data_IF_831396762056
#
_entry.id   IF_831396762056
#
_cell.length_a   1.000
_cell.length_b   1.000
_cell.length_c   1.000
_cell.angle_alpha   90.00
_cell.angle_beta   90.00
_cell.angle_gamma   90.00
#
_symmetry.space_group_name_H-M   'P 1'
#
loop_
_entity.id
_entity.type
_entity.pdbx_description
1 polymer ?
#
# COMPACT_ATOMS: atom_id res chain seq x y z
N UNK A 1 19.53 -2.61 23.71
CA UNK A 1 19.53 -3.77 23.10
C UNK A 1 18.28 -4.16 23.54
N UNK A 2 17.61 -4.41 25.25
CA UNK A 2 16.49 -5.10 25.61
C UNK A 2 15.40 -4.08 25.07
N UNK A 3 15.61 -2.58 25.32
CA UNK A 3 14.29 -1.90 24.92
C UNK A 3 14.09 -1.93 23.29
N UNK A 4 15.08 -2.42 22.22
CA UNK A 4 14.95 -2.32 21.11
C UNK A 4 13.55 -4.02 20.75
N UNK A 5 13.99 -4.81 21.56
CA UNK A 5 13.68 -6.40 21.75
C UNK A 5 11.84 -6.02 22.02
N UNK A 6 11.78 -5.16 22.97
CA UNK A 6 10.05 -4.73 23.84
C UNK A 6 9.19 -4.10 22.96
N UNK A 7 9.82 -3.09 21.87
CA UNK A 7 9.39 -2.29 20.94
C UNK A 7 8.87 -3.45 19.62
N UNK A 8 9.95 -3.94 19.55
CA UNK A 8 9.85 -4.84 17.91
C UNK A 8 8.58 -6.36 18.77
N UNK A 9 8.73 -6.44 20.06
CA UNK A 9 7.33 -7.52 20.42
C UNK A 9 6.61 -6.48 21.10
N UNK A 10 6.03 -5.81 21.01
CA UNK A 10 4.85 -4.74 20.88
C UNK A 10 4.14 -4.43 19.75
N UNK A 11 4.74 -4.42 18.45
CA UNK A 11 4.65 -4.10 17.11
C UNK A 11 4.27 -5.65 16.34
N UNK A 12 4.85 -6.13 16.71
CA UNK A 12 4.46 -7.54 16.47
C UNK A 12 3.08 -8.19 17.18
N UNK A 13 3.23 -7.90 18.60
CA UNK A 13 1.96 -8.36 19.20
C UNK A 13 0.52 -7.30 18.86
N UNK A 14 1.10 -6.27 18.24
CA UNK A 14 -0.23 -5.01 17.74
C UNK A 14 -1.04 -5.87 16.49
N UNK A 15 0.27 -6.25 16.09
CA UNK A 15 -0.28 -6.85 14.52
C UNK A 15 -0.90 -8.06 14.60
N UNK A 16 -0.57 -9.08 15.44
CA UNK A 16 -0.95 -10.39 16.02
C UNK A 16 -2.48 -10.28 16.40
N UNK A 17 -2.56 -9.71 16.85
CA UNK A 17 -4.22 -9.19 18.15
C UNK A 17 -5.37 -9.11 17.04
N UNK A 18 -5.32 -9.06 16.15
CA UNK A 18 -6.37 -8.75 15.27
C UNK A 18 -6.50 -9.63 13.70
N UNK A 19 -6.33 -10.97 13.96
CA UNK A 19 -6.59 -11.54 11.96
C UNK A 19 -8.21 -10.92 11.60
N UNK A 20 -8.12 -9.88 11.09
CA UNK A 20 -9.37 -8.96 9.80
C UNK A 20 -10.19 -10.25 10.05
N UNK A 21 -11.63 -9.53 10.20
CA UNK A 21 -12.61 -10.00 10.29
C UNK A 21 -12.79 -10.79 8.47
N UNK A 22 -12.52 -10.33 7.68
CA UNK A 22 -12.24 -10.54 6.56
C UNK A 22 -11.54 -11.65 5.83
N UNK A 23 -10.07 -11.69 6.68
CA UNK A 23 -9.67 -13.36 6.59
C UNK A 23 -10.35 -14.15 7.09
N UNK A 24 -11.37 -14.28 7.96
CA UNK A 24 -12.10 -15.15 8.38
C UNK A 24 -13.14 -15.39 7.59
N UNK A 25 -13.41 -14.73 7.28
CA UNK A 25 -14.99 -14.79 5.71
C UNK A 25 -14.44 -15.59 5.07
N UNK A 26 -12.83 -15.01 4.20
CA UNK A 26 -12.47 -15.91 2.95
C UNK A 26 -12.61 -17.54 3.17
N UNK A 27 -11.73 -17.92 4.30
CA UNK A 27 -11.96 -19.56 4.40
C UNK A 27 -13.25 -19.53 4.88
N UNK A 28 -13.80 -19.26 5.29
CA UNK A 28 -15.14 -20.01 6.12
C UNK A 28 -16.04 -20.30 5.38
N UNK A 29 -15.94 -20.62 3.93
CA UNK A 29 -17.10 -21.60 2.78
C UNK A 29 -16.28 -22.67 2.78
N UNK A 30 -14.96 -23.08 3.31
CA UNK A 30 -14.33 -24.31 3.22
C UNK A 30 -14.52 -25.03 4.49
N UNK A 31 -14.53 -23.93 5.59
CA UNK A 31 -14.59 -24.62 7.09
C UNK A 31 -15.75 -25.03 7.31
N UNK A 32 -16.98 -24.79 6.81
CA UNK A 32 -18.48 -24.53 7.08
C UNK A 32 -18.72 -25.86 6.08
N UNK A 33 -17.81 -26.62 4.90
CA UNK A 33 -18.43 -27.43 3.74
C UNK A 33 -19.20 -27.21 2.73
N UNK A 34 -19.03 -25.47 2.79
CA UNK A 34 -19.81 -25.10 1.63
C UNK A 34 -19.14 -25.47 0.39
N UNK A 35 -17.77 -25.38 0.43
CA UNK A 35 -16.81 -25.49 -0.85
C UNK A 35 -16.34 -26.46 0.07
N UNK A 36 -15.45 -27.57 -1.32
CA UNK A 36 -14.81 -28.54 -1.01
C UNK A 36 -13.51 -27.55 -0.47
N UNK A 37 -12.71 -28.37 0.55
CA UNK A 37 -11.02 -27.94 0.83
C UNK A 37 -10.11 -28.48 -0.13
N UNK A 38 -9.35 -27.43 -1.16
CA UNK A 38 -8.74 -27.79 -1.86
C UNK A 38 -7.34 -29.00 -1.33
N UNK A 39 -6.94 -30.20 -1.56
CA UNK A 39 -6.41 -30.79 -0.77
C UNK A 39 -4.83 -31.18 -1.79
N UNK A 40 -5.31 -30.42 -3.15
CA UNK A 40 -3.98 -30.35 -3.79
C UNK A 40 -4.26 -29.42 -5.27
N UNK A 41 -3.40 -29.35 -5.68
CA UNK A 41 -2.89 -27.88 -6.50
C UNK A 41 -2.22 -26.73 -6.03
N UNK A 42 -2.45 -25.44 -6.98
CA UNK A 42 -1.85 -24.16 -6.30
C UNK A 42 -2.71 -23.17 -6.59
N UNK A 43 -3.24 -21.97 -5.84
CA UNK A 43 -3.79 -20.91 -5.38
C UNK A 43 -2.98 -19.87 -5.26
N UNK A 44 -3.92 -19.04 -6.14
CA UNK A 44 -3.35 -17.65 -6.34
C UNK A 44 -3.81 -16.65 -4.85
N UNK A 45 -3.23 -16.17 -3.84
CA UNK A 45 -4.24 -15.58 -2.76
C UNK A 45 -3.86 -14.02 -3.02
N UNK A 46 -4.33 -13.28 -3.46
CA UNK A 46 -4.48 -11.56 -4.09
C UNK A 46 -4.88 -10.71 -2.89
N UNK A 47 -4.00 -10.01 -2.13
CA UNK A 47 -4.13 -9.56 -1.08
C UNK A 47 -4.05 -9.53 0.37
N UNK A 48 -3.08 -10.63 0.00
CA UNK A 48 -2.80 -11.95 1.35
C UNK A 48 -2.31 -10.93 2.18
N UNK A 49 -3.31 -11.09 3.60
CA UNK A 49 -2.84 -10.26 5.07
C UNK A 49 -1.93 -11.24 5.79
N UNK A 50 -1.28 -11.28 6.61
CA UNK A 50 -0.49 -11.84 8.05
C UNK A 50 -1.61 -12.15 8.75
N UNK A 51 -1.91 -13.36 9.37
CA UNK A 51 -2.40 -13.87 10.21
C UNK A 51 -3.25 -14.62 9.54
N UNK A 52 -4.19 -15.13 8.84
CA UNK A 52 -4.95 -16.04 8.23
C UNK A 52 -4.30 -17.52 8.73
N UNK A 53 -5.53 -18.07 8.44
CA UNK A 53 -5.42 -19.79 8.81
C UNK A 53 -6.33 -20.39 8.22
N UNK A 54 -5.18 -21.56 7.83
CA UNK A 54 -5.81 -22.26 6.37
C UNK A 54 -6.63 -23.34 7.50
N UNK A 55 -8.22 -24.08 6.59
CA UNK A 55 -8.71 -25.13 7.41
C UNK A 55 -7.86 -26.30 7.38
N UNK A 56 -8.24 -27.63 7.79
CA UNK A 56 -7.01 -28.93 8.68
C UNK A 56 -6.51 -29.11 6.96
N UNK A 57 -7.84 -29.54 6.46
CA UNK A 57 -7.48 -30.12 5.35
C UNK A 57 -6.85 -29.85 3.96
N UNK A 58 -6.83 -27.84 4.08
CA UNK A 58 -6.00 -27.34 2.71
C UNK A 58 -4.86 -27.60 2.37
N UNK A 59 -4.65 -28.69 1.65
CA UNK A 59 -3.15 -29.03 0.76
C UNK A 59 -2.84 -28.59 0.26
N UNK A 60 -3.56 -27.15 -0.85
CA UNK A 60 -3.26 -27.09 -2.18
C UNK A 60 -1.77 -26.12 -1.54
N UNK A 61 -0.85 -25.60 -2.41
CA UNK A 61 -0.17 -24.63 -2.82
C UNK A 61 -0.57 -23.16 -2.50
N UNK A 62 0.16 -22.06 -1.54
CA UNK A 62 -0.89 -20.96 -1.88
C UNK A 62 0.61 -20.23 -2.49
N UNK A 63 0.25 -19.11 -3.75
CA UNK A 63 1.14 -18.63 -3.95
C UNK A 63 0.55 -16.56 -3.24
N UNK A 64 1.00 -16.47 -2.25
CA UNK A 64 1.05 -14.97 -1.93
C UNK A 64 1.02 -13.70 -2.43
N UNK A 65 -0.07 -13.18 -2.77
CA UNK A 65 0.90 -11.23 -3.60
C UNK A 65 0.60 -10.39 -2.24
N UNK A 66 1.49 -10.21 -2.32
CA UNK A 66 1.19 -8.74 -1.35
C UNK A 66 1.72 -7.78 -1.36
N UNK A 67 1.42 -6.62 -2.23
CA UNK A 67 2.38 -5.65 -2.78
C UNK A 67 2.50 -4.12 -1.48
N UNK A 68 2.11 -4.39 -0.18
CA UNK A 68 2.29 -3.91 0.96
C UNK A 68 3.44 -4.51 1.68
N UNK A 69 4.79 -3.44 1.70
CA UNK A 69 6.11 -4.07 2.39
C UNK A 69 5.53 -4.75 3.80
N UNK A 70 5.45 -3.85 4.95
CA UNK A 70 5.06 -4.55 6.08
C UNK A 70 4.85 -5.98 5.96
N UNK A 71 3.18 -6.13 5.19
CA UNK A 71 2.42 -7.21 5.46
C UNK A 71 3.55 -8.63 4.26
N UNK A 72 4.11 -7.86 3.44
CA UNK A 72 5.57 -8.87 2.56
C UNK A 72 5.82 -9.39 3.40
N UNK A 73 6.67 -8.42 3.97
CA UNK A 73 7.68 -8.93 4.82
C UNK A 73 7.30 -9.80 6.25
N UNK A 74 6.33 -9.67 7.00
CA UNK A 74 5.46 -11.00 7.98
C UNK A 74 5.09 -12.00 7.43
N UNK A 75 4.68 -12.01 5.73
CA UNK A 75 4.49 -13.06 5.06
C UNK A 75 5.37 -14.25 4.73
N UNK A 76 6.57 -13.37 4.34
CA UNK A 76 7.97 -13.85 4.25
C UNK A 76 8.58 -14.09 5.48
N UNK A 77 8.29 -13.47 6.35
CA UNK A 77 9.17 -14.46 7.74
C UNK A 77 8.36 -15.19 8.24
N UNK A 78 7.36 -15.68 7.99
CA UNK A 78 6.10 -16.95 8.12
C UNK A 78 6.43 -17.58 7.68
N UNK A 79 7.67 -17.65 6.04
CA UNK A 79 8.12 -18.36 5.19
C UNK A 79 7.48 -18.85 4.22
N UNK A 80 6.03 -17.89 4.01
CA UNK A 80 5.11 -18.50 2.91
C UNK A 80 6.03 -17.81 1.71
N UNK A 81 5.90 -18.46 0.60
CA UNK A 81 5.57 -18.07 -1.21
C UNK A 81 5.08 -17.06 -1.53
N UNK A 82 5.61 -15.50 -1.12
CA UNK A 82 4.88 -14.01 -1.48
C UNK A 82 5.84 -13.59 -2.35
N UNK A 83 5.15 -13.13 -3.64
CA UNK A 83 5.33 -11.77 -4.55
C UNK A 83 4.78 -10.34 -3.92
N UNK A 84 5.49 -9.25 -4.60
CA UNK A 84 5.03 -7.93 -4.22
C UNK A 84 4.12 -8.10 -5.48
N UNK A 85 3.97 -8.46 -6.77
CA UNK A 85 2.69 -8.88 -7.53
C UNK A 85 2.62 -10.07 -8.40
N UNK A 86 1.22 -10.33 -8.89
CA UNK A 86 0.97 -11.76 -9.20
C UNK A 86 1.87 -12.46 -10.78
N UNK A 87 2.31 -13.49 -9.91
CA UNK A 87 3.45 -14.40 -10.46
C UNK A 87 2.82 -15.49 -11.25
N UNK A 88 3.48 -16.06 -12.33
CA UNK A 88 2.58 -17.29 -12.82
C UNK A 88 0.85 -17.61 -13.53
N UNK A 89 0.26 -18.23 -14.07
CA UNK A 89 -0.64 -18.93 -14.86
C UNK A 89 -0.94 -20.58 -14.39
N UNK A 90 -2.61 -20.78 -14.93
CA UNK A 90 -2.70 -22.11 -14.71
C UNK A 90 -2.89 -22.32 -13.53
N UNK A 91 -3.43 -21.46 -12.56
CA UNK A 91 -3.87 -21.56 -10.90
C UNK A 91 -5.20 -22.43 -10.97
N UNK A 92 -5.23 -23.54 -9.74
CA UNK A 92 -6.48 -24.49 -9.63
C UNK A 92 -7.57 -23.93 -9.29
N UNK A 93 -7.15 -22.54 -8.70
CA UNK A 93 -7.98 -21.83 -8.06
C UNK A 93 -7.53 -20.44 -7.59
N UNK A 94 -8.26 -19.02 -7.65
CA UNK A 94 -7.60 -17.84 -6.69
C UNK A 94 -8.22 -17.28 -5.64
N UNK A 95 -8.00 -17.18 -4.42
CA UNK A 95 -8.88 -16.15 -3.76
C UNK A 95 -7.92 -14.83 -3.28
N UNK A 96 -9.37 -13.67 -3.38
CA UNK A 96 -9.27 -12.46 -3.16
C UNK A 96 -9.51 -11.54 -2.22
N UNK A 97 -9.00 -11.09 -1.43
CA UNK A 97 -8.97 -10.62 -0.19
C UNK A 97 -9.46 -8.89 -0.53
N UNK A 98 -10.76 -8.59 -0.59
CA UNK A 98 -10.89 -7.68 -1.11
C UNK A 98 -10.93 -6.17 0.15
N UNK A 99 -10.65 -5.04 -0.16
CA UNK A 99 -10.40 -3.95 0.56
C UNK A 99 -10.84 -2.54 0.74
N UNK A 100 -10.81 -1.67 0.57
CA UNK A 100 -11.74 -0.48 0.37
C UNK A 100 -11.84 0.03 -0.81
N UNK A 101 -10.81 -0.35 -2.01
CA UNK A 101 -10.60 0.43 -3.36
C UNK A 101 -11.20 -0.74 -3.61
N UNK A 102 -11.92 -0.29 -4.80
CA UNK A 102 -13.35 -0.90 -5.27
C UNK A 102 -12.44 -0.91 -6.65
N UNK A 103 -12.21 -0.29 -7.41
CA UNK A 103 -11.11 -0.49 -8.69
C UNK A 103 -9.72 -1.30 -8.13
N UNK A 104 -8.97 -1.22 -7.00
CA UNK A 104 -8.34 -2.46 -6.66
C UNK A 104 -8.86 -3.80 -6.50
N UNK A 105 -9.69 -3.70 -5.83
CA UNK A 105 -10.67 -5.37 -5.67
C UNK A 105 -11.18 -5.78 -7.73
N UNK A 106 -11.51 -5.15 -8.49
CA UNK A 106 -11.76 -5.54 -9.34
C UNK A 106 -10.60 -5.35 -10.44
N UNK A 107 -9.54 -5.32 -10.17
CA UNK A 107 -8.47 -5.64 -10.99
C UNK A 107 -8.01 -7.01 -10.20
N UNK A 108 -7.63 -7.02 -9.00
CA UNK A 108 -7.14 -8.20 -8.50
C UNK A 108 -8.50 -9.18 -8.69
N UNK A 109 -9.31 -9.35 -9.02
CA UNK A 109 -10.46 -10.17 -9.46
C UNK A 109 -10.40 -10.33 -10.72
N UNK A 110 -9.82 -9.13 -11.82
CA UNK A 110 -9.27 -9.83 -12.96
C UNK A 110 -8.16 -10.36 -13.47
N UNK A 111 -6.90 -10.41 -12.60
CA UNK A 111 -5.92 -10.90 -12.29
C UNK A 111 -5.99 -12.47 -11.34
N UNK A 112 -7.16 -12.72 -10.96
CA UNK A 112 -7.20 -14.25 -10.52
C UNK A 112 -8.15 -14.79 -11.77
N UNK A 113 -9.38 -13.94 -12.26
CA UNK A 113 -9.62 -14.50 -14.05
C UNK A 113 -8.58 -15.06 -14.41
N UNK A 114 -7.45 -13.88 -15.11
CA UNK A 114 -6.88 -14.33 -16.03
C UNK A 114 -5.71 -15.51 -15.60
N UNK A 115 -5.87 -15.53 -14.71
CA UNK A 115 -4.43 -16.33 -13.84
C UNK A 115 -4.95 -18.12 -13.50
N UNK A 116 -6.01 -17.82 -13.18
CA UNK A 116 -6.84 -19.03 -13.18
C UNK A 116 -6.73 -20.13 -14.07
N UNK A 117 -6.81 -21.12 -14.12
CA UNK A 117 -7.72 -22.48 -15.55
C UNK A 117 -8.49 -22.51 -15.30
N UNK A 118 -9.46 -22.83 -16.29
CA UNK A 118 -10.83 -22.87 -17.19
C UNK A 118 -11.40 -23.55 -15.84
N UNK A 119 -12.56 -23.60 -15.39
CA UNK A 119 -13.18 -23.92 -14.72
C UNK A 119 -12.63 -23.98 -13.12
N UNK A 120 -11.46 -23.29 -12.98
CA UNK A 120 -10.79 -23.44 -11.95
C UNK A 120 -11.37 -22.51 -10.88
N UNK A 121 -11.46 -22.49 -9.50
CA UNK A 121 -12.21 -21.89 -8.17
C UNK A 121 -11.70 -20.25 -7.85
N UNK A 122 -12.53 -19.33 -8.45
CA UNK A 122 -12.27 -17.81 -7.38
C UNK A 122 -12.84 -17.67 -6.05
N UNK A 123 -12.41 -17.68 -5.42
CA UNK A 123 -13.24 -17.35 -4.48
C UNK A 123 -12.96 -15.50 -3.87
N UNK A 124 -14.04 -14.40 -3.10
CA UNK A 124 -13.38 -13.24 -2.80
C UNK A 124 -14.21 -12.79 -1.77
N UNK A 125 -14.17 -12.70 -0.89
CA UNK A 125 -14.17 -12.09 0.56
C UNK A 125 -13.83 -10.39 0.68
N UNK A 126 -14.44 -9.55 1.69
CA UNK A 126 -14.32 -8.74 2.43
C UNK A 126 -15.20 -8.37 3.08
N UNK A 127 -14.98 -7.15 4.19
CA UNK A 127 -15.88 -6.63 5.17
C UNK A 127 -16.79 -5.57 4.42
N UNK A 128 -18.46 -5.58 4.96
CA UNK A 128 -19.19 -4.68 4.60
C UNK A 128 -19.38 -3.55 4.81
N UNK A 129 -17.89 -3.19 5.40
CA UNK A 129 -17.85 -1.79 5.36
C UNK A 129 -16.60 -1.29 4.54
N UNK A 130 -15.95 -2.29 3.81
CA UNK A 130 -15.20 -2.51 2.65
C UNK A 130 -16.28 -2.22 1.41
N UNK A 131 -17.22 -2.09 1.20
CA UNK A 131 -18.55 -2.55 0.41
C UNK A 131 -18.00 -3.74 -0.23
N UNK A 132 -18.11 -4.49 0.59
CA UNK A 132 -17.75 -6.46 -0.58
C UNK A 132 -19.50 -6.65 -1.51
N UNK A 133 -20.28 -5.92 -0.58
CA UNK A 133 -21.53 -5.69 -0.93
C UNK A 133 -22.42 -5.92 -2.46
N UNK A 134 -21.69 -3.98 -2.95
CA UNK A 134 -21.78 -3.64 -3.68
C UNK A 134 -20.59 -4.56 -4.98
N UNK A 135 -19.54 -4.96 -4.30
CA UNK A 135 -18.20 -5.44 -5.43
C UNK A 135 -19.26 -6.79 -5.85
N UNK A 136 -19.78 -7.84 -5.26
CA UNK A 136 -20.55 -8.90 -5.49
C UNK A 136 -21.80 -8.45 -6.40
N UNK A 137 -22.48 -7.62 -5.74
CA UNK A 137 -23.77 -7.45 -7.03
C UNK A 137 -23.43 -6.64 -8.31
N UNK A 138 -22.31 -5.95 -8.56
CA UNK A 138 -21.37 -6.20 -9.68
C UNK A 138 -21.25 -7.75 -10.41
N UNK A 139 -20.06 -8.17 -9.70
CA UNK A 139 -19.53 -9.48 -10.44
C UNK A 139 -20.93 -10.31 -10.76
N UNK A 140 -22.12 -10.19 -9.91
CA UNK A 140 -23.59 -11.32 -10.19
C UNK A 140 -23.78 -10.81 -11.97
N UNK A 141 -23.60 -9.25 -12.36
CA UNK A 141 -23.89 -8.95 -14.24
C UNK A 141 -22.76 -9.11 -15.00
N UNK A 142 -21.74 -9.62 -14.27
CA UNK A 142 -20.95 -10.02 -15.40
C UNK A 142 -20.78 -11.61 -15.14
N UNK A 143 -20.69 -12.14 -14.72
CA UNK A 143 -20.56 -13.85 -14.29
C UNK A 143 -21.50 -14.80 -13.24
N UNK A 144 -21.80 -15.14 -13.35
CA UNK A 144 -23.02 -16.50 -12.65
C UNK A 144 -21.96 -17.02 -11.11
N UNK A 145 -22.22 -16.86 -9.97
CA UNK A 145 -21.88 -16.68 -9.24
C UNK A 145 -22.34 -18.31 -9.00
N UNK A 146 -21.56 -18.98 -7.80
CA UNK A 146 -21.99 -20.56 -7.67
C UNK A 146 -22.56 -20.85 -6.34
N UNK A 147 -22.07 -19.27 -5.76
CA UNK A 147 -22.48 -19.39 -4.10
C UNK A 147 -22.05 -18.34 -3.24
N UNK A 148 -22.59 -17.74 -2.07
CA UNK A 148 -22.51 -16.98 -1.11
C UNK A 148 -22.67 -16.61 0.13
N UNK A 149 -21.73 -16.45 1.48
CA UNK A 149 -21.63 -17.12 2.81
C UNK A 149 -21.62 -15.64 3.22
N UNK A 150 -22.71 -14.80 4.04
CA UNK A 150 -22.16 -14.14 4.93
C UNK A 150 -21.73 -14.44 6.00
N UNK A 151 -20.27 -14.03 6.93
CA UNK A 151 -20.09 -14.31 7.90
C UNK A 151 -18.91 -13.21 8.49
N UNK A 152 -19.16 -13.26 9.76
CA UNK A 152 -17.77 -12.48 10.60
C UNK A 152 -17.95 -10.51 10.07
N UNK A 153 -19.25 -10.02 9.90
CA UNK A 153 -19.24 -8.76 9.23
C UNK A 153 -18.68 -8.32 7.99
N UNK A 154 -18.77 -9.54 7.21
CA UNK A 154 -18.38 -9.59 5.41
C UNK A 154 -19.09 -10.59 4.62
N UNK A 155 -18.97 -10.92 3.75
CA UNK A 155 -19.40 -11.88 2.73
C UNK A 155 -18.26 -12.88 1.49
N UNK A 156 -18.00 -13.52 2.02
CA UNK A 156 -17.46 -14.72 1.12
C UNK A 156 -18.08 -15.13 -0.52
N UNK A 157 -17.73 -14.79 -1.82
CA UNK A 157 -18.84 -15.59 -2.77
C UNK A 157 -17.76 -16.17 -3.81
N UNK A 158 -18.21 -16.98 -4.50
CA UNK A 158 -17.07 -17.58 -5.51
C UNK A 158 -18.06 -17.77 -7.06
N UNK A 159 -17.39 -18.11 -7.45
CA UNK A 159 -17.81 -18.64 -9.16
C UNK A 159 -16.47 -19.72 -9.85
N UNK A 160 -16.99 -20.09 -10.48
CA UNK A 160 -15.71 -21.11 -11.48
C UNK A 160 -15.41 -19.50 -12.97
N UNK A 161 -13.93 -19.88 -13.30
CA UNK A 161 -13.41 -19.40 -14.47
C UNK A 161 -14.16 -19.62 -15.13
N UNK A 162 -14.98 -19.06 -15.96
CA UNK A 162 -16.00 -19.09 -17.18
C UNK A 162 -14.83 -19.69 -18.63
N UNK A 163 -15.14 -20.32 -19.14
CA UNK A 163 -14.80 -20.17 -21.12
C UNK A 163 -14.72 -18.91 -21.12
N UNK A 164 -13.74 -18.67 -22.51
CA UNK A 164 -13.47 -17.04 -22.84
C UNK A 164 -13.71 -15.82 -21.38
N UNK A 165 -13.15 -16.39 -20.58
CA UNK A 165 -12.77 -14.98 -19.26
C UNK A 165 -12.23 -13.85 -19.76
N UNK A 166 -11.69 -13.58 -20.86
CA UNK A 166 -10.79 -12.30 -21.09
C UNK A 166 -11.83 -11.03 -21.55
N UNK A 167 -13.19 -11.56 -21.55
CA UNK A 167 -14.55 -10.21 -21.51
C UNK A 167 -14.69 -9.65 -19.91
N UNK A 168 -14.49 -10.49 -19.00
CA UNK A 168 -14.76 -10.55 -17.97
C UNK A 168 -13.40 -9.63 -17.09
N UNK A 169 -12.04 -10.53 -17.41
CA UNK A 169 -11.13 -9.97 -17.24
C UNK A 169 -11.11 -8.03 -17.41
N UNK A 170 -11.08 -8.29 -19.06
CA UNK A 170 -11.31 -6.46 -19.32
C UNK A 170 -12.07 -5.82 -18.55
N UNK A 171 -13.79 -5.94 -18.48
CA UNK A 171 -14.86 -5.49 -17.67
C UNK A 171 -14.56 -5.04 -16.67
N UNK A 172 -13.56 -5.44 -15.76
CA UNK A 172 -13.40 -5.57 -14.21
C UNK A 172 -11.74 -4.51 -14.25
N UNK A 173 -11.09 -4.66 -15.41
CA UNK A 173 -9.97 -3.38 -15.54
C UNK A 173 -9.99 -2.03 -15.14
N UNK A 174 -9.43 -1.43 -14.11
CA UNK A 174 -9.53 0.08 -14.14
C UNK A 174 -8.94 0.50 -15.50
N UNK A 175 -9.81 1.48 -16.18
CA UNK A 175 -9.29 2.96 -17.14
C UNK A 175 -8.20 3.28 -16.29
N UNK A 176 -6.82 3.49 -17.32
CA UNK A 176 -5.48 4.40 -16.70
C UNK A 176 -6.17 5.49 -16.49
N UNK A 177 -5.71 6.00 -15.19
CA UNK A 177 -6.10 7.47 -15.18
C UNK A 177 -4.73 8.57 -15.00
N UNK A 178 -4.77 8.97 -15.55
CA UNK A 178 -3.89 10.21 -15.68
C UNK A 178 -4.32 12.04 -14.72
N UNK A 179 -3.59 11.73 -13.42
CA UNK A 179 -3.53 12.97 -12.47
C UNK A 179 -2.61 14.06 -13.29
N UNK A 180 -3.62 15.40 -13.35
CA UNK A 180 -3.19 16.59 -13.34
C UNK A 180 -2.77 16.44 -15.06
N UNK A 181 -3.11 15.33 -15.73
CA UNK A 181 -2.96 15.16 -17.30
C UNK A 181 -1.75 14.56 -17.65
N UNK A 182 -0.58 14.13 -16.65
CA UNK A 182 0.67 14.26 -17.09
C UNK A 182 1.00 12.96 -15.61
N UNK A 183 0.28 12.47 -14.39
CA UNK A 183 0.96 10.93 -13.77
C UNK A 183 -0.04 9.89 -13.74
N UNK A 184 0.45 8.83 -14.21
CA UNK A 184 -0.15 8.10 -13.85
C UNK A 184 -0.46 7.47 -12.81
N UNK A 185 -1.45 6.81 -12.77
CA UNK A 185 -2.09 6.33 -11.03
C UNK A 185 -2.93 4.83 -11.80
N UNK A 186 -3.58 4.64 -10.25
CA UNK A 186 -4.39 3.51 -10.43
C UNK A 186 -5.21 3.49 -9.48
N UNK A 187 -5.99 2.81 -8.99
CA UNK A 187 -7.28 2.43 -7.97
C UNK A 187 -6.11 1.48 -6.76
N UNK A 188 -6.50 2.30 -6.02
CA UNK A 188 -5.76 1.62 -4.72
C UNK A 188 -4.24 2.50 -3.85
N UNK A 189 -3.67 3.09 -5.21
CA UNK A 189 -2.82 4.10 -4.75
C UNK A 189 -3.34 5.38 -3.87
N UNK A 190 -2.79 5.63 -3.20
CA UNK A 190 -2.74 7.42 -2.66
C UNK A 190 -3.08 8.48 -3.73
N UNK A 191 -4.62 8.95 -2.91
CA UNK A 191 -5.28 10.42 -4.34
C UNK A 191 -4.72 9.53 -5.66
N UNK A 192 -5.22 9.00 -6.03
CA UNK A 192 -4.68 8.07 -7.32
C UNK A 192 -5.87 9.19 -8.67
N UNK A 193 -7.12 9.70 -8.35
CA UNK A 193 -7.66 10.59 -8.67
C UNK A 193 -7.76 11.97 -8.99
N UNK A 194 -6.34 12.39 -8.32
CA UNK A 194 -6.22 13.77 -8.04
C UNK A 194 -4.58 14.04 -7.59
N UNK A 195 -4.24 15.66 -7.46
CA UNK A 195 -3.36 15.69 -6.60
C UNK A 195 -3.50 16.21 -5.02
N UNK A 196 -3.45 15.24 -4.24
CA UNK A 196 -3.66 15.64 -2.54
C UNK A 196 -2.88 17.24 -1.62
N UNK A 197 -4.03 17.43 -1.78
CA UNK A 197 -4.21 19.02 -1.26
C UNK A 197 -3.01 19.39 -0.13
N UNK A 198 -2.39 18.07 0.76
CA UNK A 198 -1.55 18.77 1.59
C UNK A 198 -0.24 18.36 1.04
N UNK A 199 0.06 17.33 -0.45
CA UNK A 199 0.84 17.52 -0.92
C UNK A 199 0.80 18.82 -2.21
N UNK A 200 0.20 19.26 -2.54
CA UNK A 200 0.54 20.56 -3.08
C UNK A 200 0.79 21.74 -2.18
N UNK A 201 0.19 21.79 -0.87
CA UNK A 201 0.59 22.93 -0.02
C UNK A 201 2.21 22.76 0.35
N UNK A 202 2.37 21.47 0.01
CA UNK A 202 3.91 21.08 0.74
C UNK A 202 4.74 21.57 -0.39
N UNK A 203 4.41 21.17 -1.94
CA UNK A 203 5.13 21.26 -2.52
C UNK A 203 5.38 22.91 -3.08
N UNK A 204 5.01 24.00 -2.45
CA UNK A 204 5.03 25.56 -3.05
C UNK A 204 5.75 25.94 -1.33
N UNK A 205 6.09 25.25 -0.41
CA UNK A 205 7.13 25.23 0.97
C UNK A 205 8.67 24.86 -0.04
N UNK A 206 8.60 24.06 -1.25
CA UNK A 206 9.83 23.28 -1.57
C UNK A 206 11.26 24.40 -2.06
N UNK A 207 12.22 24.41 -1.25
CA UNK A 207 13.51 25.34 -1.41
C UNK A 207 13.72 25.29 -2.92
N UNK A 208 14.22 26.51 -3.20
CA UNK A 208 14.60 26.72 -4.79
C UNK A 208 16.23 25.95 -4.89
N UNK A 209 16.65 26.34 -3.59
CA UNK A 209 18.32 26.31 -3.59
C UNK A 209 19.02 24.71 -3.07
N UNK A 210 18.09 23.95 -2.37
CA UNK A 210 18.76 22.86 -2.25
C UNK A 210 19.84 21.83 -2.92
N UNK A 211 20.66 21.21 -2.11
CA UNK A 211 21.94 20.88 -3.07
C UNK A 211 21.68 19.60 -2.20
N UNK A 212 22.68 18.66 -2.98
CA UNK A 212 23.01 17.49 -2.33
C UNK A 212 21.97 16.07 -2.75
N UNK A 213 21.79 15.70 -1.85
CA UNK A 213 20.75 14.42 -2.04
C UNK A 213 19.84 14.65 -1.03
N UNK A 214 18.39 14.11 -1.67
CA UNK A 214 17.40 14.48 -1.23
C UNK A 214 16.53 13.34 -0.87
N UNK A 215 15.20 12.60 -0.18
CA UNK A 215 15.14 11.88 -0.01
C UNK A 215 13.23 12.13 0.05
N UNK A 216 12.42 11.20 -0.84
CA UNK A 216 10.81 11.88 -0.38
C UNK A 216 10.17 10.16 0.12
N UNK A 217 9.94 10.49 1.76
CA UNK A 217 9.80 9.34 2.37
C UNK A 217 8.13 9.31 2.33
N UNK A 218 7.57 7.97 2.41
CA UNK A 218 6.44 7.89 1.22
C UNK A 218 5.97 8.58 0.05
N UNK A 219 6.81 8.52 -1.36
CA UNK A 219 6.62 9.35 -2.14
C UNK A 219 5.82 8.68 -3.12
N UNK A 220 4.47 7.93 -2.76
CA UNK A 220 3.42 7.32 -3.39
C UNK A 220 3.73 7.23 -4.83
N UNK A 221 2.62 7.53 -5.80
CA UNK A 221 3.22 8.29 -7.32
C UNK A 221 4.31 8.88 -7.81
N UNK A 222 5.32 9.30 -7.30
CA UNK A 222 6.02 10.30 -7.36
C UNK A 222 5.63 11.95 -7.49
N UNK A 223 4.46 12.52 -6.91
CA UNK A 223 4.18 13.95 -7.11
C UNK A 223 5.35 14.79 -6.79
N UNK A 224 5.79 14.68 -5.28
CA UNK A 224 6.56 15.48 -4.49
C UNK A 224 7.87 15.27 -5.24
N UNK A 225 8.39 14.52 -5.51
CA UNK A 225 10.05 13.99 -6.14
C UNK A 225 9.87 14.84 -7.41
N UNK A 226 8.68 14.92 -8.39
CA UNK A 226 8.69 15.51 -9.64
C UNK A 226 8.84 16.99 -9.48
N UNK A 227 7.96 17.64 -8.43
CA UNK A 227 8.14 19.15 -7.78
C UNK A 227 9.11 19.21 -7.23
N UNK A 228 10.10 18.57 -6.82
CA UNK A 228 11.26 18.57 -6.07
C UNK A 228 12.49 18.92 -6.99
N UNK A 229 11.81 17.71 -8.10
CA UNK A 229 13.27 17.64 -9.63
C UNK A 229 13.15 18.74 -10.20
N UNK A 230 12.03 19.43 -10.38
CA UNK A 230 12.04 20.39 -11.29
C UNK A 230 12.01 22.09 -10.80
N UNK A 231 11.52 22.22 -9.17
CA UNK A 231 12.06 23.38 -8.41
C UNK A 231 13.66 23.38 -8.21
N UNK A 232 14.23 22.24 -8.22
CA UNK A 232 15.90 22.62 -7.23
C UNK A 232 16.66 21.87 -8.14
N UNK A 233 17.79 23.02 -8.90
CA UNK A 233 18.44 22.17 -9.87
C UNK A 233 19.74 21.93 -8.95
N UNK A 234 19.87 22.07 -7.69
CA UNK A 234 21.08 21.91 -7.02
C UNK A 234 21.16 20.16 -6.27
N UNK A 235 20.07 19.47 -6.75
CA UNK A 235 19.71 18.26 -5.87
C UNK A 235 20.92 17.01 -7.50
N UNK A 236 21.62 16.54 -6.73
CA UNK A 236 22.81 15.40 -7.09
C UNK A 236 21.74 13.88 -7.77
N UNK A 237 20.57 13.69 -6.55
CA UNK A 237 20.20 12.65 -5.95
C UNK A 237 18.67 12.93 -5.28
N UNK A 238 17.63 12.28 -5.96
CA UNK A 238 16.47 11.87 -5.11
C UNK A 238 15.98 10.24 -4.83
N UNK A 239 16.25 10.16 -3.38
CA UNK A 239 15.89 8.81 -3.62
C UNK A 239 13.92 8.62 -2.68
N UNK A 240 13.47 7.95 -3.18
CA UNK A 240 11.93 7.85 -2.99
C UNK A 240 11.88 6.07 -2.31
N UNK A 241 11.40 6.55 -1.14
CA UNK A 241 11.03 5.61 -0.39
C UNK A 241 9.42 5.28 0.11
N UNK A 242 9.43 4.12 -0.87
CA UNK A 242 7.43 3.63 -0.57
C UNK A 242 7.31 2.27 -0.11
N UNK A 243 6.39 2.29 0.78
CA UNK A 243 5.67 0.42 1.00
C UNK A 243 4.60 -0.10 0.27
N UNK A 244 3.93 0.45 -0.89
CA UNK A 244 3.36 0.40 -1.69
C UNK A 244 4.09 -0.03 -2.71
N UNK A 245 3.95 -1.17 -3.58
CA UNK A 245 4.88 -1.72 -4.51
C UNK A 245 4.52 -1.19 -5.83
N UNK A 246 3.19 -1.11 -6.07
CA UNK A 246 2.48 -0.31 -7.05
C UNK A 246 2.70 1.12 -7.51
N UNK A 247 2.33 1.62 -6.31
CA UNK A 247 2.50 3.11 -6.09
C UNK A 247 4.43 3.08 -6.36
N UNK A 248 5.17 2.82 -6.23
CA UNK A 248 6.68 3.15 -6.67
C UNK A 248 7.24 2.49 -8.12
N UNK A 249 6.15 1.92 -8.37
CA UNK A 249 6.36 1.19 -10.19
C UNK A 249 5.78 2.36 -11.13
N UNK A 250 4.40 3.12 -10.44
CA UNK A 250 4.35 4.00 -10.85
C UNK A 250 4.89 5.60 -10.52
N UNK A 251 5.54 5.80 -9.78
CA UNK A 251 6.74 6.47 -9.60
C UNK A 251 7.49 6.71 -10.42
N UNK A 252 8.41 5.18 -10.74
CA UNK A 252 9.43 5.40 -11.93
C UNK A 252 8.88 5.72 -13.23
N UNK A 253 7.69 5.15 -13.59
CA UNK A 253 7.46 5.21 -14.87
C UNK A 253 6.67 6.93 -14.75
N UNK A 254 6.33 7.70 -13.72
CA UNK A 254 6.35 8.96 -13.71
C UNK A 254 7.37 10.18 -13.83
N UNK A 255 8.23 9.73 -13.54
CA UNK A 255 9.47 9.95 -13.47
C UNK A 255 10.71 9.98 -14.31
N UNK A 256 10.26 8.53 -15.11
CA UNK A 256 11.22 8.49 -16.36
C UNK A 256 12.08 9.41 -17.37
N UNK A 257 10.98 10.24 -17.76
CA UNK A 257 11.64 11.13 -19.19
C UNK A 257 11.38 13.09 -18.11
N UNK A 258 11.44 12.78 -16.33
CA UNK A 258 11.62 14.01 -16.17
C UNK A 258 12.61 14.82 -17.09
N UNK A 259 13.19 16.02 -18.09
CA UNK A 259 13.96 16.67 -18.47
C UNK A 259 15.02 16.99 -16.83
N UNK A 260 16.35 17.20 -17.35
CA UNK A 260 17.35 18.05 -15.98
C UNK A 260 17.17 17.23 -15.12
N UNK A 261 16.63 16.22 -15.00
CA UNK A 261 16.67 15.49 -13.69
C UNK A 261 17.48 14.91 -12.95
N UNK A 262 17.11 15.12 -11.42
CA UNK A 262 18.78 14.55 -10.52
C UNK A 262 18.26 13.10 -10.97
N UNK A 263 19.61 12.36 -10.32
CA UNK A 263 19.50 10.52 -10.27
C UNK A 263 18.62 9.85 -9.34
N UNK A 264 17.62 9.57 -9.76
CA UNK A 264 16.29 9.01 -9.09
C UNK A 264 16.75 7.39 -8.34
N UNK A 265 16.33 7.38 -6.60
CA UNK A 265 16.97 5.79 -5.94
C UNK A 265 15.03 5.33 -6.52
N UNK A 266 15.14 4.09 -5.92
CA UNK A 266 13.77 3.65 -5.95
C UNK A 266 13.69 2.58 -5.27
N UNK A 267 13.08 2.73 -3.53
CA UNK A 267 12.95 2.12 -2.83
C UNK A 267 11.75 1.53 -2.51
N UNK A 268 11.42 -0.10 -2.84
CA UNK A 268 10.28 -0.30 -1.89
C UNK A 268 10.51 -0.96 -0.22
N UNK A 269 10.13 -0.23 0.68
CA UNK A 269 10.61 0.26 1.81
C UNK A 269 9.75 0.73 3.01
N UNK A 270 9.47 -0.30 4.18
CA UNK A 270 9.03 0.12 5.29
C UNK A 270 9.38 0.73 6.10
N UNK A 271 9.34 2.34 6.39
CA UNK A 271 10.26 3.31 6.98
C UNK A 271 9.76 3.23 8.51
N UNK A 272 8.78 2.56 8.91
CA UNK A 272 8.61 2.01 10.41
C UNK A 272 9.79 0.92 10.79
N UNK A 273 9.44 -0.15 9.94
CA UNK A 273 10.29 -1.36 10.10
C UNK A 273 11.67 -1.83 9.78
N UNK A 274 12.25 -0.99 8.77
CA UNK A 274 13.18 -1.20 8.18
C UNK A 274 14.62 0.52 8.51
N UNK A 275 15.53 0.26 8.60
CA UNK A 275 16.37 1.56 8.85
C UNK A 275 16.85 1.91 7.53
N UNK A 276 16.60 3.01 7.09
CA UNK A 276 16.99 3.86 6.13
C UNK A 276 19.10 4.24 6.29
N UNK A 277 19.77 3.72 5.83
CA UNK A 277 21.18 3.58 6.00
C UNK A 277 21.53 5.09 5.12
N UNK A 278 21.25 5.56 3.94
CA UNK A 278 21.68 6.86 3.73
C UNK A 278 21.04 8.17 4.47
N UNK A 279 22.23 9.20 3.96
CA UNK A 279 21.85 10.31 4.94
C UNK A 279 21.55 11.54 3.60
N UNK A 280 20.52 12.13 3.95
CA UNK A 280 20.07 13.22 3.50
C UNK A 280 20.51 14.71 3.79
N UNK A 281 20.66 15.17 2.48
CA UNK A 281 20.67 17.21 3.39
C UNK A 281 19.04 17.41 3.47
N UNK A 282 18.31 16.46 2.64
CA UNK A 282 16.50 17.11 2.76
C UNK A 282 15.68 16.02 2.24
N UNK A 283 14.58 16.29 3.63
CA UNK A 283 13.95 14.73 3.18
C UNK A 283 12.23 15.62 3.67
N UNK A 284 11.78 15.25 2.41
CA UNK A 284 10.51 15.70 2.00
C UNK A 284 9.37 14.52 2.40
N UNK A 285 8.16 14.54 2.94
CA UNK A 285 7.68 13.65 3.78
C UNK A 285 5.76 14.31 3.43
N UNK A 286 4.81 13.58 3.25
CA UNK A 286 3.78 13.52 3.88
C UNK A 286 3.07 12.29 3.83
N UNK A 287 3.29 11.76 5.53
CA UNK A 287 3.03 10.67 6.03
C UNK A 287 1.51 10.20 5.85
N UNK A 288 1.50 9.05 5.82
CA UNK A 288 -0.09 8.79 5.86
C UNK A 288 -0.77 8.54 7.34
N UNK A 289 -1.91 9.21 7.27
CA UNK A 289 -2.53 9.49 8.40
C UNK A 289 -3.77 8.58 8.93
N UNK A 290 -4.33 7.84 8.13
CA UNK A 290 -5.40 7.07 7.89
C UNK A 290 -4.75 5.16 7.50
N UNK A 291 -5.03 4.40 8.68
CA UNK A 291 -4.85 3.22 8.25
C UNK A 291 -6.27 3.00 8.75
N UNK A 292 -7.56 2.55 7.87
CA UNK A 292 -8.43 1.99 8.49
C UNK A 292 -9.42 3.10 8.41
N UNK A 293 -10.46 3.34 9.51
CA UNK A 293 -11.22 4.55 10.10
C UNK A 293 -10.82 5.16 10.84
N UNK A 294 -9.46 4.71 11.96
CA UNK A 294 -9.21 5.25 12.75
C UNK A 294 -7.75 6.07 12.32
N UNK A 295 -7.59 7.51 12.95
CA UNK A 295 -6.26 8.29 12.24
C UNK A 295 -5.08 6.75 13.26
N UNK A 296 -4.37 6.81 12.57
CA UNK A 296 -2.80 6.24 13.39
C UNK A 296 -1.79 7.13 13.53
N UNK A 297 -1.64 7.84 14.46
CA UNK A 297 -0.13 8.97 14.12
C UNK A 297 1.04 7.89 15.02
N UNK A 298 0.91 6.88 15.14
CA UNK A 298 1.82 6.46 15.24
C UNK A 298 2.90 5.89 14.36
N UNK A 299 1.96 5.74 13.64
CA UNK A 299 2.86 5.65 11.94
C UNK A 299 3.44 6.85 11.43
N UNK A 300 2.97 8.13 11.54
CA UNK A 300 3.82 9.30 10.75
C UNK A 300 4.87 9.64 12.24
N UNK A 301 4.32 9.20 13.39
CA UNK A 301 5.69 9.67 14.41
C UNK A 301 6.35 8.83 14.08
N UNK A 302 6.61 7.29 13.89
CA UNK A 302 7.81 6.89 13.14
C UNK A 302 8.77 7.26 12.17
N UNK A 303 7.84 7.81 11.29
CA UNK A 303 8.40 7.92 9.99
C UNK A 303 9.13 9.57 10.46
N UNK A 304 8.95 10.33 11.15
CA UNK A 304 9.45 11.62 11.62
C UNK A 304 10.62 11.29 11.87
N UNK A 305 10.73 10.28 13.32
CA UNK A 305 11.87 9.72 13.79
C UNK A 305 12.97 8.89 12.79
N UNK A 306 12.20 8.51 11.76
CA UNK A 306 13.22 7.62 11.25
C UNK A 306 13.68 8.66 10.15
N UNK A 307 13.28 10.01 9.79
CA UNK A 307 13.61 11.18 8.94
C UNK A 307 14.66 12.16 9.66
N UNK A 308 14.38 12.09 10.88
CA UNK A 308 15.94 12.50 11.77
C UNK A 308 17.07 11.57 11.50
N UNK A 309 16.67 10.63 11.81
CA UNK A 309 17.57 9.48 11.91
C UNK A 309 18.28 9.18 10.61
N UNK A 310 17.76 9.43 9.43
CA UNK A 310 18.46 9.51 8.12
C UNK A 310 19.02 11.33 7.66
N UNK A 311 18.39 11.80 8.12
CA UNK A 311 19.06 13.31 8.11
C UNK A 311 20.64 13.24 8.32
N UNK A 312 21.23 14.46 7.71
CA UNK A 312 23.18 14.48 7.57
C UNK A 312 22.75 15.62 8.92
N UNK A 313 23.96 15.83 9.47
CA UNK A 313 24.48 17.30 10.33
C UNK A 313 23.53 18.65 10.03
N UNK A 314 22.62 19.35 10.35
CA UNK A 314 21.83 20.45 9.22
C UNK A 314 21.15 20.48 8.33
N UNK A 315 20.91 18.94 7.53
CA UNK A 315 19.77 18.56 7.12
C UNK A 315 18.73 18.81 7.25
N UNK A 316 17.49 19.08 6.71
CA UNK A 316 16.32 19.89 6.56
C UNK A 316 15.37 18.41 6.10
N UNK A 317 14.29 18.19 7.07
CA UNK A 317 12.74 17.81 6.95
C UNK A 317 12.10 18.95 6.27
N UNK A 318 11.37 18.54 5.80
CA UNK A 318 9.75 19.25 5.17
C UNK A 318 8.91 18.33 5.04
N UNK A 319 7.73 18.64 6.02
CA UNK A 319 6.91 17.75 6.02
C UNK A 319 5.48 18.43 5.76
N UNK A 320 4.21 17.63 5.43
CA UNK A 320 2.78 18.23 5.60
C UNK A 320 1.97 17.31 6.39
N UNK A 321 1.39 18.02 7.75
CA UNK A 321 0.10 17.07 8.22
C UNK A 321 -0.87 17.80 8.47
N UNK A 322 -2.04 16.67 8.37
CA UNK A 322 -3.07 17.40 9.13
C UNK A 322 -3.56 17.97 9.98
N UNK A 323 -3.95 19.47 10.15
CA UNK A 323 -4.09 20.00 11.63
C UNK A 323 -4.18 19.51 13.07
N UNK A 324 -4.95 18.40 12.76
CA UNK A 324 -5.52 17.69 14.40
C UNK A 324 -4.00 16.88 14.82
N UNK A 325 -3.37 16.58 13.55
CA UNK A 325 -1.69 15.36 14.36
C UNK A 325 -0.92 15.59 15.35
N UNK A 326 -1.05 14.92 16.36
CA UNK A 326 -0.13 15.75 17.60
C UNK A 326 1.38 15.11 17.15
N UNK A 327 1.65 16.02 15.97
CA UNK A 327 2.86 16.10 15.69
C UNK A 327 3.79 16.38 16.16
N UNK A 328 3.69 17.84 16.72
CA UNK A 328 4.48 18.86 17.16
C UNK A 328 5.42 18.55 18.42
N UNK A 329 5.15 17.46 19.68
CA UNK A 329 5.79 16.83 20.07
C UNK A 329 7.03 16.31 19.71
N UNK A 330 6.60 15.17 18.89
CA UNK A 330 7.19 14.48 18.11
C UNK A 330 8.57 14.80 17.61
N UNK A 331 8.65 16.11 16.51
CA UNK A 331 9.48 16.89 15.52
C UNK A 331 9.88 18.00 16.89
N UNK A 332 9.20 18.16 17.90
CA UNK A 332 10.31 18.70 18.82
C UNK A 332 11.46 18.09 19.79
N UNK A 333 11.06 16.82 19.86
CA UNK A 333 11.52 15.97 20.44
C UNK A 333 12.96 15.29 19.32
N UNK A 334 12.48 15.01 18.29
CA UNK A 334 13.62 14.55 17.54
C UNK A 334 14.27 15.79 16.53
N UNK A 335 14.08 17.42 16.50
CA UNK A 335 14.97 17.78 15.82
C UNK A 335 15.22 18.99 16.81
N UNK A 336 16.17 19.75 16.51
CA UNK A 336 16.95 21.18 17.44
C UNK A 336 15.75 22.57 16.78
N UNK A 337 15.72 22.61 16.03
CA UNK A 337 14.84 23.50 15.41
C UNK A 337 13.43 23.14 14.50
N UNK A 338 12.62 23.53 14.78
CA UNK A 338 11.04 23.44 14.13
C UNK A 338 10.15 24.45 14.10
N UNK A 339 9.90 24.57 12.85
CA UNK A 339 9.41 25.76 12.31
C UNK A 339 8.12 25.34 11.32
N UNK A 340 6.79 25.74 11.91
CA UNK A 340 5.70 25.98 11.45
C UNK A 340 5.75 26.96 9.61
N UNK A 341 5.56 26.69 8.50
CA UNK A 341 5.67 27.09 7.14
C UNK A 341 4.45 27.90 6.90
N UNK A 342 3.33 26.87 6.74
CA UNK A 342 2.12 27.66 6.57
C UNK A 342 1.03 26.57 7.58
N UNK A 343 -0.21 26.94 7.59
CA UNK A 343 -1.16 26.41 8.55
C UNK A 343 -2.34 27.05 7.66
N UNK A 344 -2.86 26.16 6.52
CA UNK A 344 -4.02 26.33 5.72
C UNK A 344 -4.71 24.91 5.04
N UNK A 345 -6.16 25.20 4.64
CA UNK A 345 -6.99 23.86 4.10
C UNK A 345 -6.88 22.47 4.66
N UNK A 346 -6.55 23.12 6.35
CA UNK A 346 -7.08 22.09 7.24
C UNK A 346 -5.61 21.34 7.38
N UNK A 347 -4.14 21.79 6.47
CA UNK A 347 -3.04 21.17 6.63
C UNK A 347 -2.03 21.99 7.25
N UNK A 348 -1.40 21.33 8.23
CA UNK A 348 0.07 22.34 8.71
C UNK A 348 1.40 21.70 7.90
N UNK A 349 1.98 22.86 7.75
CA UNK A 349 3.16 22.22 6.71
C UNK A 349 4.70 22.63 7.79
N UNK A 350 5.41 21.70 7.58
CA UNK A 350 6.54 22.00 9.15
C UNK A 350 7.66 21.76 8.27
N UNK A 351 9.11 22.69 8.38
CA UNK A 351 10.27 22.26 8.30
C UNK A 351 11.17 22.15 9.70
N UNK A 352 12.01 21.16 9.83
CA UNK A 352 12.81 20.91 10.98
C UNK A 352 14.02 20.52 10.95
N UNK A 353 14.83 20.75 11.51
CA UNK A 353 16.23 20.93 11.01
C UNK A 353 17.19 20.01 12.51
N UNK A 354 18.23 19.17 12.30
CA UNK A 354 19.02 18.49 13.40
C UNK A 354 19.84 19.31 14.01
#
# INVERSE_FOLDING_TARGET
MAQVAVALGRISAYTARMTRDALRTLFHPFESGELATPSVGRFLFLGAEPGFRLPDDFGAELHLVQGLRPHFRALASARHKVTPKPEGTEFDGALALAGRHRGQNEAWIAEAVERTAEGGLVVVAGSNDDGISSLRKRLEKLVALDGSLPKYHGVAFWFRRPEGAADLASALQPEPVLVDGRFGTAPGMFSHDRIDAGSRLLAECLPDDAKGAAADFGAGWGYLSAQLAERTKGLAAIDLYEADYESLQAAKTNLANLPDAPQFGFFWHDLVGEKVEKKYDLIVMNPPFHQGRAAEPGIGQAMIKAASGALKPGGQLLMVANRGLPYDQVLKAAFKDVRELRNEGGFRVFAARN
#
